data_IF_704138958872
#
_entry.id   IF_704138958872
#
_cell.length_a   1.000
_cell.length_b   1.000
_cell.length_c   1.000
_cell.angle_alpha   90.00
_cell.angle_beta   90.00
_cell.angle_gamma   90.00
#
_symmetry.space_group_name_H-M   'P 1'
#
loop_
_entity.id
_entity.type
_entity.pdbx_description
1 polymer ?
#
# COMPACT_ATOMS: atom_id res chain seq x y z
N UNK A 1 -6.70 17.60 -13.59
CA UNK A 1 -5.71 16.79 -12.55
C UNK A 1 -5.99 17.14 -10.99
N UNK A 2 -6.85 16.42 -10.56
CA UNK A 2 -7.87 16.28 -9.30
C UNK A 2 -6.47 16.65 -7.93
N UNK A 3 -5.53 16.86 -7.98
CA UNK A 3 -4.51 16.88 -7.24
C UNK A 3 -3.10 17.42 -7.36
N UNK A 4 -2.46 18.17 -6.75
CA UNK A 4 -1.26 18.87 -7.14
C UNK A 4 -0.03 17.53 -6.77
N UNK A 5 0.70 17.26 -7.64
CA UNK A 5 1.71 16.68 -8.01
C UNK A 5 3.01 17.05 -6.78
N UNK A 6 3.70 16.41 -6.25
CA UNK A 6 4.95 16.39 -5.45
C UNK A 6 5.98 17.05 -6.89
N UNK A 7 6.75 18.14 -6.25
CA UNK A 7 7.23 18.51 -4.31
C UNK A 7 6.30 19.63 -4.21
N UNK A 8 4.93 19.75 -5.52
CA UNK A 8 4.45 21.40 -5.20
C UNK A 8 3.56 20.86 -4.02
N UNK A 9 2.84 22.44 -3.72
CA UNK A 9 1.60 22.69 -2.96
C UNK A 9 0.76 24.00 -2.97
N UNK A 10 -0.18 23.77 -2.25
CA UNK A 10 -1.34 25.15 -2.42
C UNK A 10 -0.59 26.45 -1.66
N UNK A 11 0.07 26.13 -0.82
CA UNK A 11 1.10 26.76 0.20
C UNK A 11 2.03 27.28 -0.03
N UNK A 12 2.03 28.41 -0.38
CA UNK A 12 3.52 29.12 -0.16
C UNK A 12 4.68 28.80 0.57
N UNK A 13 5.53 28.40 0.28
CA UNK A 13 6.67 27.98 0.79
C UNK A 13 7.02 26.63 1.05
N UNK A 14 5.58 26.15 1.35
CA UNK A 14 5.49 24.48 1.41
C UNK A 14 5.46 24.12 0.18
N UNK A 15 6.59 22.28 0.36
CA UNK A 15 6.69 21.72 -0.35
C UNK A 15 6.08 19.86 0.17
N UNK A 16 6.28 18.98 -0.64
CA UNK A 16 5.59 17.83 -0.10
C UNK A 16 6.80 16.84 -0.57
N UNK A 17 7.30 15.98 0.27
CA UNK A 17 8.67 15.19 0.34
C UNK A 17 8.10 14.37 -1.19
N UNK A 18 9.07 14.38 -2.31
CA UNK A 18 8.62 12.94 -3.05
C UNK A 18 8.29 11.92 -2.35
N UNK A 19 7.75 10.84 -3.21
CA UNK A 19 7.48 9.45 -2.67
C UNK A 19 8.78 8.68 -2.33
N UNK A 20 9.47 8.35 -1.55
CA UNK A 20 10.23 7.27 -1.48
C UNK A 20 12.09 8.23 -1.81
N UNK A 21 11.34 9.29 -0.55
CA UNK A 21 12.90 10.07 -0.37
C UNK A 21 12.65 10.21 0.74
N UNK A 22 13.98 10.89 1.31
CA UNK A 22 13.57 11.00 2.80
C UNK A 22 14.50 12.61 2.86
N UNK A 23 14.35 13.86 3.89
CA UNK A 23 14.98 14.97 4.16
C UNK A 23 15.35 14.43 5.61
N UNK A 24 16.92 15.02 5.51
CA UNK A 24 17.69 14.76 6.71
C UNK A 24 17.88 16.34 7.00
N UNK A 25 17.45 16.36 8.35
CA UNK A 25 17.65 17.93 9.08
C UNK A 25 18.95 17.66 9.71
N UNK A 26 19.65 18.46 9.98
CA UNK A 26 21.06 18.79 10.83
C UNK A 26 20.91 19.69 11.24
N UNK A 27 22.12 19.86 12.78
CA UNK A 27 22.04 21.42 13.51
C UNK A 27 22.31 22.15 11.92
N UNK A 28 23.00 22.00 11.25
CA UNK A 28 23.56 23.25 10.30
C UNK A 28 23.10 23.85 9.73
N UNK A 29 21.96 22.50 8.66
CA UNK A 29 20.79 23.19 8.21
C UNK A 29 19.74 23.76 8.77
N UNK A 30 19.41 23.63 9.84
CA UNK A 30 18.53 23.98 10.69
C UNK A 30 19.10 25.45 11.08
N UNK A 31 20.10 26.13 11.23
CA UNK A 31 21.00 27.73 11.43
C UNK A 31 21.32 28.29 10.30
N UNK A 32 21.08 27.21 9.34
CA UNK A 32 21.17 27.81 7.76
C UNK A 32 19.78 28.70 7.01
N UNK A 33 18.55 27.88 7.61
CA UNK A 33 17.45 28.06 7.03
C UNK A 33 17.44 27.65 5.84
N UNK A 34 18.38 26.87 5.11
CA UNK A 34 18.04 26.57 4.34
C UNK A 34 17.62 24.83 4.08
N UNK A 35 16.49 24.53 3.20
CA UNK A 35 16.24 22.75 3.32
C UNK A 35 17.47 22.35 2.66
N UNK A 36 18.16 21.34 3.14
CA UNK A 36 18.84 20.44 1.95
C UNK A 36 17.85 19.67 0.77
N UNK A 37 18.75 19.17 -0.15
CA UNK A 37 17.82 17.99 -1.18
C UNK A 37 17.52 17.19 -0.67
N UNK A 38 16.45 16.98 -1.12
CA UNK A 38 15.31 14.77 -0.35
C UNK A 38 16.86 14.42 -0.76
N UNK A 39 16.84 12.96 -0.83
CA UNK A 39 17.29 12.47 -0.72
C UNK A 39 16.82 11.19 -1.60
N UNK A 40 16.60 10.16 -2.40
CA UNK A 40 15.57 8.93 -3.38
C UNK A 40 16.54 7.85 -2.18
N UNK A 41 15.78 7.02 -1.38
CA UNK A 41 15.88 5.80 -1.35
C UNK A 41 15.40 4.88 -2.14
N UNK A 42 14.32 4.76 -2.25
CA UNK A 42 13.84 3.93 -3.46
C UNK A 42 12.58 4.68 -4.63
N UNK A 43 13.20 4.05 -5.58
CA UNK A 43 12.03 4.64 -6.84
C UNK A 43 11.27 3.77 -7.02
N UNK A 44 9.91 3.84 -7.97
CA UNK A 44 9.10 2.39 -7.70
C UNK A 44 9.63 2.37 -9.82
N UNK A 45 9.53 3.54 -10.66
CA UNK A 45 10.06 3.77 -12.17
C UNK A 45 11.48 2.40 -12.13
N UNK A 46 12.65 3.07 -11.00
CA UNK A 46 13.45 2.52 -11.48
C UNK A 46 13.77 0.71 -10.59
N UNK A 47 13.00 0.61 -9.56
CA UNK A 47 12.91 -0.89 -9.32
C UNK A 47 12.04 -1.37 -10.57
N UNK A 48 10.59 -0.79 -11.40
CA UNK A 48 10.35 -1.33 -12.61
C UNK A 48 11.74 -1.75 -13.71
N UNK A 49 11.62 -0.36 -14.17
CA UNK A 49 12.92 -0.94 -15.06
C UNK A 49 14.00 -2.13 -14.64
N UNK A 50 14.84 -2.07 -13.56
CA UNK A 50 15.03 -3.15 -13.18
C UNK A 50 14.76 -4.58 -13.42
N UNK A 51 13.51 -4.72 -12.84
CA UNK A 51 12.64 -6.04 -12.75
C UNK A 51 13.00 -6.13 -14.76
N UNK A 52 12.43 -5.11 -15.36
CA UNK A 52 12.20 -5.52 -16.57
C UNK A 52 13.15 -5.60 -17.37
N UNK A 53 13.94 -5.58 -17.10
CA UNK A 53 16.08 -5.59 -17.68
C UNK A 53 16.30 -6.89 -17.14
N UNK A 54 15.96 -7.30 -16.01
CA UNK A 54 16.65 -8.54 -15.28
C UNK A 54 15.20 -9.78 -16.15
N UNK A 55 14.37 -9.22 -16.38
CA UNK A 55 13.48 -10.35 -16.97
C UNK A 55 12.12 -11.35 -15.64
N UNK A 56 12.07 -11.98 -16.00
CA UNK A 56 11.29 -13.91 -14.90
C UNK A 56 11.88 -14.50 -15.46
N UNK A 57 12.56 -15.19 -14.81
CA UNK A 57 12.69 -17.19 -15.33
C UNK A 57 11.69 -17.68 -14.15
N UNK A 58 11.39 -18.76 -15.09
CA UNK A 58 10.37 -19.56 -14.48
C UNK A 58 8.84 -19.44 -15.28
N UNK A 59 8.32 -20.87 -14.68
CA UNK A 59 7.18 -21.35 -15.45
C UNK A 59 6.14 -19.81 -14.65
N UNK A 60 4.97 -20.47 -14.93
CA UNK A 60 3.86 -19.51 -14.18
C UNK A 60 3.61 -19.94 -13.00
N UNK A 61 4.22 -21.31 -12.57
CA UNK A 61 3.71 -21.73 -11.33
C UNK A 61 4.75 -21.03 -10.46
N UNK A 62 5.82 -21.03 -10.75
CA UNK A 62 6.91 -20.47 -9.85
C UNK A 62 6.79 -18.30 -9.97
N UNK A 63 5.97 -18.56 -11.01
CA UNK A 63 5.74 -16.52 -10.74
C UNK A 63 4.75 -16.46 -9.72
N UNK A 64 3.66 -17.87 -10.19
CA UNK A 64 2.42 -17.69 -8.77
C UNK A 64 3.05 -17.73 -6.90
N UNK A 65 3.86 -18.77 -7.14
CA UNK A 65 4.68 -19.42 -5.79
C UNK A 65 5.36 -17.93 -5.25
N UNK A 66 6.05 -16.74 -6.24
CA UNK A 66 6.96 -15.75 -5.73
C UNK A 66 6.03 -14.53 -5.58
N UNK A 67 4.86 -14.37 -6.49
CA UNK A 67 3.67 -13.14 -5.96
C UNK A 67 2.99 -14.02 -4.70
N UNK A 68 2.84 -14.88 -4.46
CA UNK A 68 1.95 -15.38 -3.06
C UNK A 68 3.12 -14.94 -1.91
N UNK A 69 4.56 -15.35 -2.22
CA UNK A 69 5.66 -14.45 -1.06
C UNK A 69 5.72 -13.45 -0.89
N UNK A 70 5.55 -12.74 -2.45
CA UNK A 70 5.76 -11.39 -1.89
C UNK A 70 4.40 -10.39 -1.51
N UNK A 71 3.26 -10.84 -2.00
CA UNK A 71 2.51 -10.30 -1.14
C UNK A 71 2.26 -10.91 0.33
N UNK A 72 2.70 -11.93 0.84
CA UNK A 72 2.47 -12.21 2.09
C UNK A 72 3.71 -11.34 2.93
N UNK A 73 4.64 -11.45 2.33
CA UNK A 73 5.93 -10.15 3.53
C UNK A 73 5.27 -8.85 3.07
N UNK A 74 4.24 -8.52 1.76
CA UNK A 74 4.24 -6.89 1.53
C UNK A 74 2.92 -6.66 2.91
N UNK A 75 1.74 -7.85 3.19
CA UNK A 75 0.75 -7.82 4.03
C UNK A 75 1.04 -8.22 5.14
N UNK A 76 2.05 -9.04 6.05
CA UNK A 76 3.06 -9.26 7.00
C UNK A 76 3.32 -7.70 7.53
N UNK A 77 4.29 -6.93 7.15
CA UNK A 77 4.73 -5.88 7.17
C UNK A 77 4.15 -4.80 7.44
N UNK A 78 2.76 -4.84 6.99
CA UNK A 78 1.67 -3.70 7.46
C UNK A 78 0.03 -4.32 8.30
N UNK A 79 0.59 -5.74 9.35
CA UNK A 79 0.02 -5.68 9.76
C UNK A 79 0.55 -5.58 11.66
N UNK A 80 2.03 -5.03 11.60
CA UNK A 80 2.54 -4.33 12.77
C UNK A 80 1.84 -3.21 12.98
N UNK A 81 0.90 -2.84 14.34
CA UNK A 81 0.15 -1.75 14.40
C UNK A 81 0.31 -2.35 16.23
N UNK A 82 0.01 -0.50 16.85
CA UNK A 82 0.00 -0.45 18.41
C UNK A 82 -1.41 -0.73 18.41
N UNK A 83 -2.12 -0.55 17.58
CA UNK A 83 -3.86 -0.54 18.03
C UNK A 83 -4.74 -1.73 17.06
N UNK A 84 -5.46 -1.89 17.54
CA UNK A 84 -6.46 -3.18 16.47
C UNK A 84 -6.91 -2.76 15.23
N UNK A 85 -6.37 -4.31 13.95
CA UNK A 85 -6.19 -3.61 12.61
C UNK A 85 -7.60 -4.00 12.15
N UNK A 86 -7.85 -3.81 10.97
CA UNK A 86 -9.17 -4.16 10.15
C UNK A 86 -8.47 -3.91 8.62
N UNK A 87 -9.21 -4.04 7.64
CA UNK A 87 -8.99 -4.26 6.46
C UNK A 87 -10.55 -3.50 5.76
N UNK A 88 -10.57 -2.93 4.80
CA UNK A 88 -11.47 -2.45 3.90
C UNK A 88 -11.57 -3.21 2.94
N UNK A 89 -12.70 -4.24 2.84
CA UNK A 89 -13.44 -4.99 1.85
C UNK A 89 -14.43 -4.59 0.91
N UNK A 90 -14.25 -4.63 0.21
CA UNK A 90 -15.14 -4.68 -1.59
C UNK A 90 -15.99 -5.08 -1.88
N UNK A 91 -15.72 -6.34 -1.79
CA UNK A 91 -15.67 -7.81 -1.92
C UNK A 91 -14.79 -7.67 -3.59
N UNK A 92 -14.12 -7.02 -4.10
CA UNK A 92 -13.63 -7.27 -5.45
C UNK A 92 -12.39 -8.32 -4.95
N UNK A 93 -11.48 -8.60 -6.10
CA UNK A 93 -10.26 -9.56 -6.38
C UNK A 93 -9.44 -9.00 -4.84
N UNK A 94 -9.02 -7.67 -5.20
CA UNK A 94 -8.07 -7.14 -4.99
C UNK A 94 -8.19 -6.96 -2.78
N UNK A 95 -9.06 -6.36 -2.66
CA UNK A 95 -9.62 -5.93 -1.28
C UNK A 95 -9.50 -7.87 -0.57
N UNK A 96 -10.07 -8.58 -1.58
CA UNK A 96 -10.70 -9.75 -1.12
C UNK A 96 -9.38 -10.45 -0.89
N UNK A 97 -8.16 -10.44 -1.61
CA UNK A 97 -6.89 -11.60 -1.52
C UNK A 97 -6.08 -10.96 -0.22
N UNK A 98 -6.40 -9.51 -0.34
CA UNK A 98 -5.37 -8.62 1.11
C UNK A 98 -5.65 -9.18 1.96
N UNK A 99 -7.43 -9.26 2.57
CA UNK A 99 -7.77 -9.57 3.71
C UNK A 99 -7.79 -11.19 3.57
N UNK A 100 -7.59 -12.19 2.58
CA UNK A 100 -7.15 -13.73 2.98
C UNK A 100 -5.88 -13.64 3.35
N UNK A 101 -4.84 -12.79 2.91
CA UNK A 101 -3.68 -12.70 3.54
C UNK A 101 -3.45 -12.24 4.68
N UNK A 102 -4.15 -11.42 5.15
CA UNK A 102 -4.52 -10.48 6.35
C UNK A 102 -4.42 -12.05 7.35
N UNK A 103 -5.73 -12.64 7.20
CA UNK A 103 -6.48 -13.57 7.93
C UNK A 103 -5.38 -15.03 8.20
N UNK A 104 -4.75 -15.40 6.89
CA UNK A 104 -4.17 -16.04 6.98
C UNK A 104 -2.50 -15.94 7.81
N UNK A 105 -2.35 -15.34 8.20
CA UNK A 105 -1.30 -14.51 8.98
C UNK A 105 -1.41 -14.25 10.27
N UNK A 106 -2.92 -14.15 10.71
CA UNK A 106 -3.34 -13.61 12.03
C UNK A 106 -4.01 -14.81 12.90
N UNK A 107 -3.79 -14.50 14.05
CA UNK A 107 -4.35 -15.90 14.94
C UNK A 107 -5.65 -15.04 15.55
N UNK A 108 -6.26 -14.35 15.25
CA UNK A 108 -7.66 -13.65 15.58
C UNK A 108 -8.37 -13.52 14.14
N UNK A 109 -9.83 -13.07 14.47
CA UNK A 109 -10.39 -12.60 12.90
C UNK A 109 -10.21 -11.78 13.00
N UNK A 110 -9.72 -11.45 11.48
CA UNK A 110 -9.52 -9.84 10.84
C UNK A 110 -10.44 -9.40 10.88
N UNK A 111 -10.61 -7.97 11.41
CA UNK A 111 -12.05 -7.17 11.23
C UNK A 111 -12.06 -6.31 9.74
N UNK A 112 -13.48 -6.91 9.41
CA UNK A 112 -13.60 -6.19 7.63
C UNK A 112 -14.36 -5.29 7.78
N UNK A 113 -14.34 -3.73 7.05
CA UNK A 113 -15.57 -2.84 6.81
C UNK A 113 -16.00 -2.30 5.45
N UNK A 114 -16.86 -2.51 5.27
CA UNK A 114 -17.91 -2.29 4.05
C UNK A 114 -18.06 -0.94 4.18
N UNK A 115 -18.32 -0.47 2.90
CA UNK A 115 -19.21 1.05 2.85
C UNK A 115 -20.29 0.47 1.44
N UNK A 116 -21.49 0.35 2.49
CA UNK A 116 -22.82 0.37 1.87
C UNK A 116 -23.49 1.90 1.01
N UNK A 117 -24.14 1.96 -0.06
CA UNK A 117 -24.75 2.48 -0.75
C UNK A 117 -25.82 2.31 -0.70
N UNK A 118 -27.36 3.04 -0.90
CA UNK A 118 -28.53 3.10 -1.41
C UNK A 118 -28.84 2.70 -2.51
N UNK A 119 -27.51 3.24 -3.49
CA UNK A 119 -27.55 2.59 -4.96
C UNK A 119 -27.14 1.07 -4.95
N UNK A 120 -28.12 -0.03 -5.78
CA UNK A 120 -27.88 -1.23 -5.73
C UNK A 120 -26.23 -1.07 -7.24
N UNK A 121 -26.72 -0.15 -7.91
CA UNK A 121 -25.30 -0.57 -8.95
C UNK A 121 -23.82 0.12 -8.10
N UNK A 122 -24.11 0.51 -7.31
CA UNK A 122 -22.41 0.69 -6.25
C UNK A 122 -22.53 -0.29 -5.15
N UNK A 123 -23.33 -0.38 -4.39
CA UNK A 123 -23.59 -1.16 -3.41
C UNK A 123 -22.91 -2.49 -3.07
N UNK A 124 -21.51 -2.51 -2.76
CA UNK A 124 -20.66 -3.91 -2.90
C UNK A 124 -20.61 -4.94 -1.80
N UNK A 125 -21.80 -4.39 -0.51
CA UNK A 125 -22.23 -4.88 0.65
C UNK A 125 -22.10 -6.42 0.53
N UNK A 126 -23.08 -6.77 -0.32
CA UNK A 126 -22.99 -8.31 -0.31
C UNK A 126 -22.24 -9.12 -0.79
N UNK A 127 -21.37 -8.46 -1.44
CA UNK A 127 -20.01 -9.60 -1.91
C UNK A 127 -19.18 -9.53 -0.51
N UNK A 128 -19.03 -8.28 -0.41
CA UNK A 128 -17.87 -8.09 0.66
C UNK A 128 -18.78 -8.82 2.07
N UNK A 129 -19.83 -9.30 2.47
CA UNK A 129 -20.16 -10.27 3.31
C UNK A 129 -19.87 -11.31 3.25
N UNK A 130 -20.32 -11.90 1.74
CA UNK A 130 -19.88 -13.26 1.39
C UNK A 130 -18.39 -13.64 1.45
N UNK A 131 -17.43 -12.38 1.14
CA UNK A 131 -16.42 -13.27 1.26
C UNK A 131 -15.82 -13.07 2.70
N UNK A 132 -16.34 -12.27 3.19
CA UNK A 132 -16.00 -12.09 5.02
C UNK A 132 -16.16 -13.15 5.79
N UNK A 133 -17.91 -13.88 5.37
CA UNK A 133 -18.29 -15.45 5.43
C UNK A 133 -17.34 -15.76 5.56
N UNK A 134 -16.66 -16.63 4.04
CA UNK A 134 -15.79 -17.43 3.56
C UNK A 134 -14.90 -17.16 4.07
N UNK A 135 -14.05 -16.24 5.06
CA UNK A 135 -12.97 -16.48 5.15
C UNK A 135 -12.96 -16.42 6.75
N UNK A 136 -14.21 -16.56 7.67
CA UNK A 136 -13.87 -16.44 9.01
C UNK A 136 -14.13 -15.19 9.29
#
# INVERSE_FOLDING_TARGET
LDYIPAPHSILRGVRKLPAGHLLRLDAAALSSRELPAPRAWWRALDAQRAAIARGFEGDEAAALDQLDALLRDATALRMEADVPLGSFLSGGTDSSLVTALMQAQSSQPVRTFSIGFDNAVHDESEQAAAVAAHLG
#
